data_IF_721708143268
#
_entry.id   IF_721708143268
#
_cell.length_a   1.000
_cell.length_b   1.000
_cell.length_c   1.000
_cell.angle_alpha   90.00
_cell.angle_beta   90.00
_cell.angle_gamma   90.00
#
_symmetry.space_group_name_H-M   'P 1'
#
loop_
_entity.id
_entity.type
_entity.pdbx_description
1 polymer ?
#
# COMPACT_ATOMS: atom_id res chain seq x y z
N UNK A 1 20.05 7.45 -11.23
CA UNK A 1 19.43 7.17 -12.09
C UNK A 1 19.57 7.98 -13.31
N UNK A 2 19.13 7.57 -14.26
CA UNK A 2 18.60 8.65 -15.58
C UNK A 2 17.33 8.31 -15.62
N UNK A 3 17.09 10.10 -15.99
CA UNK A 3 15.84 10.54 -16.72
C UNK A 3 15.94 10.94 -18.07
N UNK A 4 16.04 9.66 -18.96
CA UNK A 4 16.09 9.98 -20.17
C UNK A 4 14.59 8.88 -20.88
N UNK A 5 14.77 9.93 -22.44
CA UNK A 5 13.25 9.00 -22.69
C UNK A 5 13.45 8.16 -23.47
N UNK A 6 14.84 7.16 -23.78
CA UNK A 6 15.60 6.29 -24.28
C UNK A 6 15.46 5.03 -23.00
N UNK A 7 15.32 5.65 -21.50
CA UNK A 7 15.12 4.54 -20.44
C UNK A 7 13.57 4.79 -19.89
N UNK A 8 12.37 5.23 -20.19
CA UNK A 8 11.49 5.61 -20.38
C UNK A 8 10.89 4.55 -21.14
N UNK A 9 11.42 4.64 -22.23
CA UNK A 9 11.02 3.50 -23.47
C UNK A 9 11.52 2.20 -23.15
N UNK A 10 12.36 1.95 -22.56
CA UNK A 10 12.97 0.73 -22.60
C UNK A 10 12.31 -0.21 -21.17
N UNK A 11 12.04 0.72 -20.03
CA UNK A 11 11.42 0.38 -18.98
C UNK A 11 10.04 0.23 -19.19
N UNK A 12 9.28 1.05 -19.89
CA UNK A 12 7.82 0.46 -20.95
C UNK A 12 7.65 -0.37 -21.83
N UNK A 13 8.23 -1.12 -22.73
CA UNK A 13 8.47 -1.97 -23.32
C UNK A 13 9.16 -3.76 -22.45
N UNK A 14 9.31 -3.14 -21.86
CA UNK A 14 10.00 -4.73 -20.64
C UNK A 14 8.91 -4.87 -20.10
N UNK A 15 7.59 -3.68 -19.63
CA UNK A 15 6.41 -3.79 -18.82
C UNK A 15 5.13 -4.72 -19.92
N UNK A 16 5.46 -4.86 -20.93
CA UNK A 16 4.47 -5.47 -21.37
C UNK A 16 4.13 -7.06 -21.56
N UNK A 17 5.80 -7.38 -21.30
CA UNK A 17 5.73 -9.13 -21.26
C UNK A 17 5.19 -9.36 -20.30
N UNK A 18 4.69 -8.62 -18.93
CA UNK A 18 4.28 -8.78 -18.13
C UNK A 18 2.99 -8.00 -17.66
N UNK A 19 1.86 -8.32 -18.40
CA UNK A 19 0.66 -7.36 -18.23
C UNK A 19 0.00 -7.43 -17.47
N UNK A 20 0.24 -5.94 -16.41
CA UNK A 20 0.03 -5.88 -14.77
C UNK A 20 -1.45 -5.54 -15.04
N UNK A 21 -2.38 -5.90 -14.00
CA UNK A 21 -3.54 -5.23 -13.48
C UNK A 21 -3.61 -3.74 -14.03
N UNK A 22 -3.42 -3.11 -13.61
CA UNK A 22 -3.47 -1.88 -14.14
C UNK A 22 -2.85 -1.42 -15.46
N UNK A 23 -4.35 -0.84 -16.81
CA UNK A 23 -3.57 -0.64 -18.03
C UNK A 23 -2.58 0.23 -18.43
N UNK A 24 -1.21 0.24 -19.68
CA UNK A 24 -0.67 1.10 -19.62
C UNK A 24 -0.82 2.48 -19.47
N UNK A 25 -1.59 2.97 -19.66
CA UNK A 25 -1.96 4.32 -19.54
C UNK A 25 -2.50 4.68 -18.00
N UNK A 26 -2.40 3.97 -17.29
CA UNK A 26 -2.78 3.99 -15.77
C UNK A 26 -1.25 4.93 -15.21
N UNK A 27 -1.77 6.23 -14.06
CA UNK A 27 -0.53 6.83 -13.68
C UNK A 27 0.33 5.97 -12.31
N UNK A 28 -0.32 4.59 -11.77
CA UNK A 28 0.53 3.12 -11.61
C UNK A 28 1.17 2.84 -12.26
N UNK A 29 1.24 2.92 -13.88
CA UNK A 29 1.84 2.17 -14.54
C UNK A 29 3.40 2.85 -15.54
N UNK A 30 3.56 4.52 -15.12
CA UNK A 30 4.22 5.32 -15.63
C UNK A 30 5.49 4.51 -14.67
N UNK A 31 6.73 5.09 -15.76
CA UNK A 31 7.76 4.32 -15.16
C UNK A 31 8.60 5.71 -14.13
N UNK A 32 9.66 5.48 -13.37
CA UNK A 32 9.82 6.74 -13.05
C UNK A 32 10.74 7.70 -13.53
N UNK A 33 11.64 7.04 -15.14
CA UNK A 33 12.35 7.70 -15.79
C UNK A 33 11.24 8.74 -16.58
N UNK A 34 9.99 8.14 -16.52
CA UNK A 34 9.05 9.58 -17.77
C UNK A 34 8.52 9.89 -16.80
N UNK A 35 8.29 10.14 -15.36
CA UNK A 35 7.79 11.03 -14.53
C UNK A 35 9.00 12.35 -14.60
N UNK A 36 10.32 11.71 -14.29
CA UNK A 36 11.17 13.24 -14.42
C UNK A 36 11.45 13.41 -13.05
N UNK A 37 12.87 14.28 -12.74
CA UNK A 37 13.23 14.38 -11.22
C UNK A 37 12.45 16.01 -10.84
N UNK A 38 11.63 15.89 -9.50
CA UNK A 38 11.49 17.04 -9.71
C UNK A 38 12.60 18.19 -8.95
N UNK A 39 12.19 19.27 -9.19
CA UNK A 39 12.75 20.36 -8.71
C UNK A 39 13.31 20.31 -7.03
N UNK A 40 12.67 20.28 -6.19
CA UNK A 40 12.71 20.12 -5.16
C UNK A 40 12.93 19.10 -4.31
N UNK A 41 13.74 17.84 -5.39
CA UNK A 41 13.80 16.54 -5.17
C UNK A 41 14.83 16.59 -3.54
N UNK A 42 16.07 17.63 -3.77
CA UNK A 42 17.09 17.47 -2.27
C UNK A 42 16.25 17.40 -1.03
N UNK A 43 15.03 18.08 -0.99
CA UNK A 43 14.48 18.97 0.01
C UNK A 43 13.51 17.46 0.91
N UNK A 44 13.15 17.27 -0.64
CA UNK A 44 12.25 16.17 -0.04
C UNK A 44 12.62 14.32 0.42
N UNK A 45 13.50 14.29 -0.47
CA UNK A 45 14.67 13.04 -0.69
C UNK A 45 15.13 13.17 1.17
N UNK A 46 15.43 14.52 1.73
CA UNK A 46 16.23 14.26 2.84
C UNK A 46 15.39 14.44 3.81
N UNK A 47 13.76 15.27 3.95
CA UNK A 47 12.90 15.46 4.51
C UNK A 47 12.43 13.19 4.81
N UNK A 48 12.16 12.76 3.79
CA UNK A 48 11.48 11.41 3.74
C UNK A 48 12.92 10.14 4.47
N UNK A 49 14.26 10.39 4.30
CA UNK A 49 14.81 9.89 4.89
C UNK A 49 15.09 9.83 6.53
N UNK A 50 14.90 11.02 6.89
CA UNK A 50 14.33 11.33 8.39
C UNK A 50 13.15 10.99 8.68
N UNK A 51 12.14 11.01 8.39
CA UNK A 51 10.32 10.48 8.29
C UNK A 51 10.97 9.14 8.26
N UNK A 52 11.75 8.07 7.76
CA UNK A 52 11.62 6.90 7.57
C UNK A 52 12.15 6.01 9.24
N UNK A 53 12.40 7.17 10.11
CA UNK A 53 13.06 7.09 11.85
C UNK A 53 11.26 6.62 12.59
N UNK A 54 11.46 5.74 13.40
CA UNK A 54 9.93 6.02 14.18
C UNK A 54 10.82 7.09 15.84
N UNK A 55 9.88 7.37 16.18
CA UNK A 55 10.09 8.41 17.04
C UNK A 55 11.10 7.86 18.05
N UNK A 56 11.31 6.87 18.59
CA UNK A 56 12.07 5.92 19.29
C UNK A 56 13.36 5.48 18.67
N UNK A 57 13.72 5.41 17.63
CA UNK A 57 14.43 5.34 16.83
C UNK A 57 16.18 5.81 16.80
N UNK A 58 17.10 5.26 16.74
CA UNK A 58 18.34 6.30 16.71
C UNK A 58 18.82 7.00 15.60
N UNK A 59 19.33 7.57 14.85
CA UNK A 59 19.90 8.28 13.91
C UNK A 59 20.73 7.22 12.71
N UNK A 60 20.67 6.09 13.16
CA UNK A 60 21.26 4.78 12.34
C UNK A 60 20.15 3.68 11.98
N UNK A 61 18.90 4.03 12.08
CA UNK A 61 17.62 3.36 12.00
C UNK A 61 17.14 4.28 10.77
N UNK A 62 17.53 5.36 10.61
CA UNK A 62 17.02 6.39 9.02
C UNK A 62 17.48 6.11 7.79
N UNK A 63 16.36 5.54 6.65
CA UNK A 63 16.51 5.14 5.80
C UNK A 63 15.86 3.10 5.77
N UNK A 64 15.83 2.86 6.84
CA UNK A 64 15.23 1.57 7.11
C UNK A 64 13.84 1.47 6.56
N UNK A 65 13.23 0.84 5.60
CA UNK A 65 12.23 0.21 4.97
C UNK A 65 12.02 -1.02 5.50
N UNK A 66 11.00 -1.46 6.02
CA UNK A 66 10.83 -2.85 6.49
C UNK A 66 10.05 -3.22 5.36
N UNK A 67 9.72 -4.78 5.51
CA UNK A 67 9.21 -5.62 4.57
C UNK A 67 7.98 -6.16 5.13
N UNK A 68 6.68 -5.75 5.38
CA UNK A 68 5.64 -6.12 6.27
C UNK A 68 5.00 -7.27 5.41
N UNK A 69 4.79 -8.52 6.53
CA UNK A 69 4.16 -9.75 5.84
C UNK A 69 2.92 -10.19 6.87
N UNK A 70 2.94 -9.20 8.04
CA UNK A 70 1.92 -9.76 8.64
C UNK A 70 1.19 -8.40 9.32
N UNK A 71 1.82 -7.48 10.39
CA UNK A 71 1.35 -6.18 11.01
C UNK A 71 1.59 -5.60 10.11
N UNK A 72 0.62 -4.51 9.41
CA UNK A 72 0.70 -3.05 8.86
C UNK A 72 0.86 -4.27 7.18
N UNK A 73 0.77 -4.99 6.81
CA UNK A 73 0.29 -5.66 5.75
C UNK A 73 -0.98 -5.88 5.29
N UNK A 74 -1.32 -6.34 3.83
CA UNK A 74 -2.56 -6.18 3.12
C UNK A 74 -2.74 -7.94 2.84
N UNK A 75 -3.43 -8.61 3.68
CA UNK A 75 -3.53 -9.98 2.91
C UNK A 75 -4.79 -9.67 1.94
N UNK A 76 -3.95 -10.54 0.27
CA UNK A 76 -4.82 -10.61 -0.28
C UNK A 76 -5.71 -12.04 -1.01
N UNK A 77 -6.93 -12.21 -1.24
CA UNK A 77 -7.38 -13.00 -1.28
C UNK A 77 -7.99 -12.89 -3.05
N UNK A 78 -8.24 -13.99 -3.69
CA UNK A 78 -8.85 -13.95 -5.01
C UNK A 78 -9.59 -15.04 -5.15
N UNK A 79 -11.45 -14.52 -5.56
CA UNK A 79 -12.22 -15.39 -5.36
C UNK A 79 -12.10 -16.46 -5.89
N UNK A 80 -11.54 -16.38 -7.44
CA UNK A 80 -11.70 -17.75 -8.23
C UNK A 80 -10.72 -19.06 -7.55
N UNK A 81 -10.07 -18.66 -6.42
CA UNK A 81 -9.23 -19.65 -5.14
C UNK A 81 -10.06 -19.91 -4.61
N UNK A 82 -11.28 -19.68 -3.75
CA UNK A 82 -12.55 -20.23 -2.89
C UNK A 82 -13.58 -20.25 -3.61
N UNK A 83 -14.10 -21.50 -3.75
CA UNK A 83 -14.95 -22.39 -4.29
C UNK A 83 -15.70 -23.42 -3.30
N UNK A 84 -16.85 -23.24 -3.08
CA UNK A 84 -18.12 -22.01 -3.42
C UNK A 84 -17.38 -20.87 -2.50
N UNK A 85 -17.51 -19.22 -3.19
CA UNK A 85 -17.54 -18.69 -2.51
C UNK A 85 -18.86 -17.94 -1.83
N UNK A 86 -19.01 -17.18 -1.08
CA UNK A 86 -20.13 -17.01 -0.34
C UNK A 86 -20.34 -15.28 -0.72
N UNK A 87 -21.42 -15.09 -0.82
CA UNK A 87 -22.14 -13.33 -1.06
C UNK A 87 -22.53 -13.19 0.23
N UNK A 88 -21.62 -12.34 0.83
CA UNK A 88 -22.83 -11.89 2.17
C UNK A 88 -22.75 -10.04 2.27
N UNK A 89 -23.72 -9.76 3.24
CA UNK A 89 -24.05 -8.62 3.11
C UNK A 89 -23.28 -8.11 4.12
N UNK A 90 -22.44 -6.38 4.19
CA UNK A 90 -21.81 -5.78 4.46
C UNK A 90 -22.58 -4.68 5.53
N UNK A 91 -21.99 -4.22 6.68
CA UNK A 91 -22.35 -3.33 7.44
C UNK A 91 -21.38 -2.45 8.33
N UNK A 92 -21.23 -1.46 7.86
CA UNK A 92 -20.02 -0.79 8.68
C UNK A 92 -20.47 0.31 9.47
N UNK A 93 -19.49 0.57 10.35
CA UNK A 93 -19.71 1.51 12.03
C UNK A 93 -19.79 2.87 11.03
N UNK A 94 -18.39 3.47 10.11
CA UNK A 94 -17.70 4.76 10.47
C UNK A 94 -18.75 5.87 9.64
N UNK A 95 -19.48 5.72 8.62
CA UNK A 95 -19.97 6.24 7.89
C UNK A 95 -18.66 6.90 6.89
N UNK A 96 -17.74 6.09 6.61
CA UNK A 96 -16.68 6.45 5.77
C UNK A 96 -16.74 5.45 4.84
N UNK A 97 -17.50 4.32 4.86
CA UNK A 97 -17.57 3.32 3.52
C UNK A 97 -17.97 3.78 2.38
N UNK A 98 -17.33 3.39 1.15
CA UNK A 98 -17.63 4.01 -0.19
C UNK A 98 -18.65 3.27 -0.52
N UNK A 99 -19.42 2.38 -0.04
CA UNK A 99 -20.90 1.19 -0.60
C UNK A 99 -21.91 1.56 0.39
N UNK A 100 -22.88 1.80 0.04
CA UNK A 100 -24.03 1.49 1.33
C UNK A 100 -24.11 0.14 2.13
N UNK A 101 -24.60 0.38 3.44
CA UNK A 101 -25.14 -0.79 4.29
C UNK A 101 -25.80 -1.78 3.04
N UNK A 102 -25.48 -2.84 3.60
CA UNK A 102 -26.09 -4.42 2.95
C UNK A 102 -25.34 -4.57 1.44
N UNK A 103 -24.37 -3.58 1.20
CA UNK A 103 -24.17 -4.09 -0.30
C UNK A 103 -23.26 -5.15 -0.04
N UNK A 104 -23.69 -6.64 -1.14
CA UNK A 104 -23.03 -7.93 -0.96
C UNK A 104 -21.17 -7.75 -1.57
N UNK A 105 -20.75 -8.87 -0.74
CA UNK A 105 -19.00 -8.68 -1.00
C UNK A 105 -19.05 -10.26 -1.25
N UNK A 106 -17.88 -10.51 -1.24
CA UNK A 106 -17.50 -12.03 -1.70
C UNK A 106 -16.91 -12.60 -0.17
N UNK A 107 -16.81 -13.57 0.33
CA UNK A 107 -16.77 -14.39 1.58
C UNK A 107 -16.46 -15.53 1.46
N UNK A 108 -15.47 -15.83 1.95
CA UNK A 108 -14.75 -17.28 2.71
C UNK A 108 -14.69 -16.80 4.18
N UNK A 109 -14.77 -17.91 4.99
CA UNK A 109 -14.25 -18.09 6.81
C UNK A 109 -12.68 -17.80 6.30
N UNK A 110 -11.98 -18.01 5.36
CA UNK A 110 -10.61 -18.30 5.13
C UNK A 110 -10.24 -16.82 5.22
N UNK A 111 -11.25 -15.97 5.25
CA UNK A 111 -10.22 -14.67 4.47
C UNK A 111 -10.14 -14.14 6.08
N UNK A 112 -8.84 -13.94 6.48
CA UNK A 112 -8.57 -13.74 7.61
C UNK A 112 -7.86 -11.99 7.24
N UNK A 113 -8.08 -10.71 8.40
CA UNK A 113 -7.87 -9.98 7.98
C UNK A 113 -5.81 -9.60 8.90
N UNK A 114 -5.16 -8.71 7.92
CA UNK A 114 -3.83 -7.91 8.78
C UNK A 114 -4.11 -8.29 11.15
N UNK A 115 -2.64 -8.98 11.33
CA UNK A 115 -3.45 -9.25 12.57
C UNK A 115 -4.35 -9.97 13.13
N UNK A 116 -4.45 -11.13 12.15
CA UNK A 116 -5.05 -12.46 12.28
C UNK A 116 -3.98 -13.29 13.37
N UNK A 117 -4.49 -14.86 14.07
CA UNK A 117 -3.87 -15.42 14.95
C UNK A 117 -3.89 -16.18 13.54
N UNK A 118 -2.33 -16.88 13.18
CA UNK A 118 -2.03 -17.74 12.36
C UNK A 118 -0.70 -18.82 12.84
N UNK A 119 -1.54 -20.03 12.87
CA UNK A 119 -0.44 -20.81 13.24
C UNK A 119 -0.03 -20.73 14.96
N UNK A 120 -1.20 -20.34 16.25
CA UNK A 120 -0.61 -20.03 17.07
C UNK A 120 -0.21 -18.75 17.25
N UNK A 121 0.42 -18.03 16.61
CA UNK A 121 1.00 -17.04 16.57
C UNK A 121 0.14 -15.28 16.38
N UNK A 122 0.36 -14.65 17.17
CA UNK A 122 -0.93 -13.35 17.61
C UNK A 122 0.36 -12.36 16.54
N UNK A 123 -0.03 -11.55 15.79
CA UNK A 123 0.03 -10.44 15.31
C UNK A 123 -1.00 -9.08 15.36
N UNK A 124 -0.03 -8.10 16.37
CA UNK A 124 -1.51 -7.07 16.63
C UNK A 124 -0.95 -5.74 15.45
N UNK A 125 -2.84 -5.83 14.29
CA UNK A 125 -2.16 -4.94 13.67
C UNK A 125 -3.88 -3.89 14.20
N UNK A 126 -4.14 -2.72 14.60
CA UNK A 126 -4.93 -2.07 14.74
C UNK A 126 -6.18 -1.92 13.70
N UNK A 127 -5.26 -1.89 12.28
CA UNK A 127 -6.30 -1.70 11.11
C UNK A 127 -6.85 -2.55 10.76
N UNK A 128 -6.73 -4.45 10.72
CA UNK A 128 -7.74 -5.55 10.47
C UNK A 128 -7.79 -5.31 9.27
N UNK A 129 -7.24 -5.35 8.14
CA UNK A 129 -7.80 -5.25 6.69
C UNK A 129 -7.31 -6.29 6.25
N UNK A 130 -8.29 -6.88 4.75
CA UNK A 130 -8.02 -7.35 3.85
C UNK A 130 -8.62 -6.90 2.94
N UNK A 131 -8.00 -7.56 1.63
CA UNK A 131 -9.00 -7.07 0.33
C UNK A 131 -9.04 -8.67 -0.76
N UNK A 132 -9.99 -8.55 -0.98
CA UNK A 132 -10.59 -9.38 -2.03
C UNK A 132 -10.37 -9.24 -3.38
N UNK A 133 -10.24 -9.77 -4.52
CA UNK A 133 -10.71 -9.29 -5.78
C UNK A 133 -10.76 -10.80 -6.76
N UNK A 134 -11.17 -9.98 -8.15
CA UNK A 134 -11.47 -11.02 -9.17
C UNK A 134 -10.34 -10.63 -9.80
N UNK A 135 -9.61 -11.32 -10.63
CA UNK A 135 -8.52 -10.99 -11.86
C UNK A 135 -9.37 -11.17 -12.86
N UNK A 136 -10.33 -11.93 -13.38
CA UNK A 136 -11.24 -12.24 -14.53
C UNK A 136 -11.96 -11.03 -14.43
N UNK A 137 -12.67 -10.28 -13.55
CA UNK A 137 -13.38 -8.71 -13.61
C UNK A 137 -12.78 -7.66 -13.55
N UNK A 138 -11.70 -7.86 -12.77
CA UNK A 138 -10.57 -6.61 -12.20
C UNK A 138 -11.21 -6.16 -10.75
N UNK A 139 -12.43 -6.61 -9.99
CA UNK A 139 -12.77 -6.27 -9.11
C UNK A 139 -12.29 -6.35 -7.98
N UNK A 140 -12.00 -5.14 -7.26
CA UNK A 140 -11.48 -5.13 -5.57
C UNK A 140 -12.75 -4.91 -4.59
N UNK A 141 -12.58 -5.85 -3.75
CA UNK A 141 -13.35 -5.17 -2.24
C UNK A 141 -11.97 -4.94 -1.36
N UNK A 142 -12.47 -4.26 -0.46
CA UNK A 142 -11.30 -4.08 1.13
C UNK A 142 -12.52 -4.22 2.09
N UNK A 143 -12.04 -4.10 3.13
CA UNK A 143 -12.30 -4.04 4.55
C UNK A 143 -11.42 -4.15 5.06
N UNK A 144 -11.66 -2.63 6.11
CA UNK A 144 -10.99 -1.88 7.18
C UNK A 144 -11.79 -2.85 8.42
N UNK A 145 -10.79 -2.68 9.82
CA UNK A 145 -11.45 -3.35 10.89
C UNK A 145 -12.61 -4.64 10.86
N UNK A 146 -11.46 -5.47 10.57
CA UNK A 146 -12.56 -6.66 10.32
C UNK A 146 -12.37 -7.68 11.63
N UNK A 147 -13.04 -8.78 11.73
CA UNK A 147 -13.07 -9.66 12.73
C UNK A 147 -11.40 -10.53 12.62
N UNK A 148 -10.72 -10.65 14.01
CA UNK A 148 -9.71 -11.47 13.75
C UNK A 148 -9.44 -12.71 13.48
N UNK A 149 -10.75 -13.69 14.12
CA UNK A 149 -10.58 -14.36 14.23
C UNK A 149 -11.29 -15.52 13.42
N UNK A 150 -10.85 -15.02 11.87
CA UNK A 150 -12.22 -15.71 10.67
C UNK A 150 -13.54 -15.07 11.26
N UNK A 151 -13.96 -14.71 10.44
CA UNK A 151 -15.70 -14.45 10.37
C UNK A 151 -16.71 -15.32 10.82
N UNK A 152 -16.11 -15.61 12.48
CA UNK A 152 -17.71 -16.27 13.18
C UNK A 152 -18.02 -15.31 13.31
N UNK A 153 -19.24 -15.22 12.35
CA UNK A 153 -20.46 -14.47 12.14
C UNK A 153 -21.28 -14.67 13.42
N UNK A 154 -21.03 -15.27 14.47
CA UNK A 154 -21.42 -15.83 16.07
C UNK A 154 -20.48 -14.90 16.89
N UNK A 155 -19.65 -14.95 16.67
CA UNK A 155 -18.30 -14.00 17.55
C UNK A 155 -18.14 -12.50 17.24
N UNK A 156 -18.67 -11.67 17.85
CA UNK A 156 -18.62 -10.35 17.36
C UNK A 156 -17.48 -9.44 17.95
N UNK A 157 -16.35 -9.83 17.63
CA UNK A 157 -15.28 -8.79 17.97
C UNK A 157 -15.13 -7.44 16.72
N UNK A 158 -16.00 -7.32 16.06
CA UNK A 158 -15.92 -5.96 15.11
C UNK A 158 -16.50 -5.07 15.54
N UNK A 159 -15.68 -3.69 15.86
CA UNK A 159 -16.02 -2.78 16.59
C UNK A 159 -17.78 -1.75 16.33
N UNK A 160 -17.77 -1.91 15.53
CA UNK A 160 -19.04 -1.94 15.10
C UNK A 160 -20.11 -2.33 15.66
N UNK A 161 -20.15 -2.92 16.62
CA UNK A 161 -21.23 -3.99 17.48
C UNK A 161 -21.06 -3.54 18.87
N UNK A 162 -19.83 -3.22 19.14
CA UNK A 162 -19.13 -2.81 20.57
C UNK A 162 -19.52 -1.02 21.11
N UNK A 163 -20.49 -0.09 20.43
CA UNK A 163 -20.33 1.38 20.50
C UNK A 163 -21.77 1.44 21.13
N UNK A 164 -21.96 2.59 21.32
CA UNK A 164 -23.15 2.60 21.78
C UNK A 164 -24.03 3.42 21.36
N UNK A 165 -24.02 2.99 20.37
CA UNK A 165 -25.09 3.58 18.73
C UNK A 165 -26.07 2.43 18.77
N UNK A 166 -25.60 1.49 18.78
CA UNK A 166 -26.54 0.41 18.50
C UNK A 166 -26.43 -0.46 17.26
N UNK A 167 -26.83 -1.51 17.00
CA UNK A 167 -26.25 -2.39 16.03
C UNK A 167 -26.41 -1.54 14.77
N UNK A 168 -25.99 -1.50 13.54
CA UNK A 168 -26.42 -0.51 12.05
C UNK A 168 -27.93 -1.15 11.92
N UNK A 169 -28.86 -0.40 11.22
CA UNK A 169 -30.11 -1.18 10.87
C UNK A 169 -30.02 -1.91 9.99
N UNK A 170 -31.11 -3.13 9.85
CA UNK A 170 -30.76 -4.57 9.04
C UNK A 170 -29.80 -5.33 9.46
N UNK A 171 -28.53 -4.84 10.20
CA UNK A 171 -27.61 -5.88 10.29
C UNK A 171 -28.20 -7.42 11.39
N UNK A 172 -27.89 -8.50 10.93
CA UNK A 172 -28.34 -9.95 11.11
C UNK A 172 -26.91 -10.42 11.29
N UNK A 173 -26.84 -10.92 13.05
CA UNK A 173 -25.91 -11.50 13.61
C UNK A 173 -26.33 -13.00 12.66
N UNK A 174 -24.74 -13.33 12.86
CA UNK A 174 -24.47 -14.97 12.14
C UNK A 174 -24.91 -14.67 10.46
N UNK A 175 -25.32 -14.07 10.01
CA UNK A 175 -25.34 -13.85 8.22
C UNK A 175 -24.71 -12.60 7.66
N UNK A 176 -24.69 -11.51 8.30
CA UNK A 176 -23.92 -10.28 8.03
C UNK A 176 -22.85 -10.16 8.63
N UNK A 177 -21.65 -9.38 7.35
CA UNK A 177 -20.78 -9.04 8.07
C UNK A 177 -20.37 -7.79 8.60
N UNK A 178 -20.04 -7.51 9.80
CA UNK A 178 -19.82 -6.22 10.80
C UNK A 178 -18.24 -5.45 10.74
N UNK A 179 -18.18 -4.80 9.71
CA UNK A 179 -16.69 -3.89 9.65
C UNK A 179 -16.04 -2.33 10.23
N UNK A 180 -15.61 -2.15 10.31
CA UNK A 180 -15.21 -0.39 10.75
C UNK A 180 -15.71 0.39 9.26
N UNK A 181 -14.92 -0.37 8.45
CA UNK A 181 -14.99 0.07 6.86
C UNK A 181 -15.39 -0.67 5.16
N UNK A 182 -16.43 -0.80 4.41
CA UNK A 182 -16.33 -1.25 3.66
C UNK A 182 -16.07 -0.72 1.96
N UNK A 183 -15.04 -1.13 1.32
CA UNK A 183 -14.83 -0.38 0.16
C UNK A 183 -15.08 -1.49 -1.35
N UNK A 184 -15.11 -0.72 -2.35
CA UNK A 184 -15.51 -1.25 -3.26
C UNK A 184 -14.90 -0.27 -4.35
N UNK A 185 -14.23 -0.93 -5.18
CA UNK A 185 -13.22 -0.13 -6.08
C UNK A 185 -13.93 0.43 -7.57
N UNK A 186 -14.18 1.48 -7.94
CA UNK A 186 -14.89 1.65 -9.37
C UNK A 186 -14.24 2.63 -10.15
N UNK A 187 -14.27 2.86 -11.50
CA UNK A 187 -13.41 3.72 -12.08
C UNK A 187 -13.87 5.12 -12.05
N UNK A 188 -13.19 5.84 -12.73
CA UNK A 188 -13.79 7.13 -12.47
C UNK A 188 -15.32 7.84 -13.16
N UNK A 189 -15.76 7.46 -13.67
CA UNK A 189 -17.17 7.36 -13.96
C UNK A 189 -17.84 6.69 -13.01
N UNK A 190 -17.67 6.34 -12.02
CA UNK A 190 -18.35 5.09 -11.24
C UNK A 190 -18.63 3.60 -11.94
N UNK A 191 -18.30 3.72 -13.18
CA UNK A 191 -18.33 2.26 -13.50
C UNK A 191 -17.51 1.01 -12.58
N UNK A 192 -18.21 -0.34 -13.19
CA UNK A 192 -17.17 -1.43 -12.23
C UNK A 192 -15.94 -1.33 -12.92
N UNK A 193 -14.77 -1.41 -12.24
CA UNK A 193 -13.41 -1.73 -12.78
C UNK A 193 -13.17 -2.86 -13.85
N UNK A 194 -12.80 -2.69 -14.70
CA UNK A 194 -12.02 -3.90 -16.03
C UNK A 194 -10.56 -4.35 -15.08
N UNK A 195 -10.04 -5.88 -15.52
CA UNK A 195 -8.66 -5.80 -14.99
C UNK A 195 -7.19 -5.17 -16.07
N UNK A 196 -8.15 -4.01 -16.90
CA UNK A 196 -7.14 -2.91 -17.37
C UNK A 196 -7.70 -1.06 -17.05
N UNK A 197 -8.88 -1.16 -16.21
CA UNK A 197 -8.71 -0.11 -15.74
C UNK A 197 -7.83 1.22 -15.37
N UNK A 198 -8.03 2.30 -15.15
CA UNK A 198 -6.63 3.05 -15.61
C UNK A 198 -6.86 4.07 -13.95
N UNK A 199 -8.21 4.05 -13.65
CA UNK A 199 -8.00 5.19 -12.30
C UNK A 199 -9.57 4.77 -11.47
N UNK A 200 -9.75 5.68 -10.74
CA UNK A 200 -10.99 5.73 -9.50
C UNK A 200 -11.67 6.85 -9.31
N UNK A 201 -13.28 6.75 -10.18
CA UNK A 201 -14.00 7.24 -9.33
C UNK A 201 -15.43 6.76 -8.42
N UNK A 202 -14.41 7.19 -7.25
CA UNK A 202 -15.64 6.88 -6.06
C UNK A 202 -14.68 7.46 -4.32
N UNK A 203 -15.20 7.34 -3.80
CA UNK A 203 -14.87 7.00 -2.48
C UNK A 203 -14.22 5.75 -2.46
N UNK A 204 -12.35 5.99 -2.30
CA UNK A 204 -11.80 4.84 -1.08
C UNK A 204 -11.08 5.20 -0.75
N UNK A 205 -11.41 4.88 1.12
CA UNK A 205 -10.71 5.47 1.95
C UNK A 205 -9.28 4.34 2.52
N UNK A 206 -8.43 4.42 1.53
CA UNK A 206 -7.20 4.79 2.10
C UNK A 206 -6.83 5.92 2.41
N UNK A 207 -6.05 5.72 3.46
CA UNK A 207 -5.69 7.13 3.76
C UNK A 207 -4.15 8.49 2.98
N UNK A 208 -4.12 7.64 1.73
CA UNK A 208 -3.92 8.20 0.34
C UNK A 208 -5.66 8.53 -0.38
N UNK A 209 -6.34 8.08 -0.03
CA UNK A 209 -7.62 8.76 -1.00
C UNK A 209 -8.16 7.11 -2.01
N UNK A 210 -8.17 7.96 -3.29
CA UNK A 210 -8.72 7.10 -4.40
C UNK A 210 -7.91 6.12 -5.13
N UNK A 211 -7.06 5.28 -4.36
CA UNK A 211 -6.30 4.58 -5.01
C UNK A 211 -7.41 2.88 -4.78
N UNK A 212 -6.33 1.99 -5.65
CA UNK A 212 -7.04 0.78 -5.70
C UNK A 212 -6.44 -0.13 -4.48
N UNK A 213 -7.64 -0.99 -3.40
CA UNK A 213 -6.81 -1.75 -2.65
C UNK A 213 -5.51 -2.39 -2.85
N UNK A 214 -5.38 -2.94 -4.35
CA UNK A 214 -3.91 -3.44 -4.41
C UNK A 214 -3.15 -2.68 -5.24
N UNK A 215 -3.61 -1.40 -5.59
CA UNK A 215 -2.31 -0.21 -5.93
C UNK A 215 -1.43 -0.14 -5.18
N UNK A 216 0.17 -0.39 -5.45
CA UNK A 216 0.91 -0.01 -4.78
C UNK A 216 1.50 -1.15 -3.60
N UNK A 217 0.74 -2.79 -3.85
CA UNK A 217 0.76 -3.65 -2.64
C UNK A 217 1.92 -5.18 -4.11
N UNK A 218 3.07 -5.43 -3.69
CA UNK A 218 3.38 -6.18 -4.62
C UNK A 218 2.98 -7.13 -4.09
N UNK A 219 2.76 -8.61 -4.85
CA UNK A 219 1.68 -9.80 -4.36
C UNK A 219 3.38 -10.90 -5.18
N UNK A 220 3.00 -11.55 -4.26
CA UNK A 220 3.72 -12.71 -4.47
C UNK A 220 3.87 -13.21 -6.14
N UNK A 221 2.53 -13.44 -6.86
CA UNK A 221 2.40 -13.99 -7.98
C UNK A 221 2.74 -13.14 -9.19
N UNK A 222 2.93 -11.51 -8.72
CA UNK A 222 4.05 -10.49 -9.95
C UNK A 222 5.04 -11.00 -9.72
N UNK A 223 5.83 -11.09 -8.65
CA UNK A 223 6.87 -11.72 -8.38
C UNK A 223 7.59 -13.10 -9.27
N UNK A 224 6.32 -13.98 -8.45
CA UNK A 224 6.78 -15.22 -9.42
C UNK A 224 7.25 -15.24 -10.67
N UNK A 225 6.18 -14.73 -11.73
CA UNK A 225 5.76 -13.85 -12.97
C UNK A 225 6.78 -13.18 -13.84
N UNK A 226 7.02 -12.32 -12.84
CA UNK A 226 8.59 -11.81 -13.29
C UNK A 226 8.52 -10.46 -12.97
N UNK A 227 8.28 -9.42 -12.52
CA UNK A 227 8.48 -8.15 -12.02
C UNK A 227 7.68 -7.42 -11.31
N UNK A 228 7.50 -6.41 -10.90
CA UNK A 228 6.34 -5.33 -10.33
C UNK A 228 6.57 -4.16 -11.08
N UNK A 229 5.51 -4.04 -11.73
CA UNK A 229 5.26 -2.92 -12.73
C UNK A 229 4.66 -1.49 -12.50
N UNK A 230 4.40 -1.26 -10.95
CA UNK A 230 4.01 -0.22 -10.57
C UNK A 230 4.45 0.46 -8.93
N UNK A 231 4.48 1.63 -8.88
CA UNK A 231 4.58 2.31 -7.52
C UNK A 231 4.37 1.22 -6.59
N UNK A 232 4.89 1.12 -5.35
CA UNK A 232 5.15 0.44 -4.26
C UNK A 232 4.26 1.56 -3.31
N UNK A 233 3.45 1.26 -2.27
CA UNK A 233 3.51 1.60 -0.87
C UNK A 233 3.50 2.08 0.01
N UNK A 234 4.49 2.82 0.49
CA UNK A 234 5.17 3.02 1.90
C UNK A 234 4.56 3.48 3.08
N UNK A 235 3.90 3.30 4.02
CA UNK A 235 3.65 3.12 5.27
C UNK A 235 4.78 4.57 6.17
N UNK A 236 4.58 5.48 6.29
CA UNK A 236 5.30 6.30 6.95
C UNK A 236 5.04 6.92 8.49
N UNK A 237 5.83 6.95 9.49
CA UNK A 237 6.03 7.71 10.36
C UNK A 237 5.40 8.96 10.65
N UNK A 238 5.79 9.86 9.99
CA UNK A 238 6.10 11.52 10.00
C UNK A 238 4.80 11.69 8.31
N UNK A 239 3.29 11.30 8.55
CA UNK A 239 2.78 11.72 7.18
C UNK A 239 2.46 13.02 7.55
N UNK A 240 1.99 13.97 6.48
CA UNK A 240 1.47 15.19 6.45
C UNK A 240 0.00 14.90 6.92
N UNK A 241 -0.09 16.30 7.91
CA UNK A 241 -2.05 16.55 8.36
C UNK A 241 -2.42 17.50 8.11
N UNK A 242 -3.40 17.73 8.61
CA UNK A 242 -4.37 19.38 8.37
C UNK A 242 -4.56 19.17 7.05
N UNK A 243 -5.15 20.09 6.55
CA UNK A 243 -5.96 20.06 5.60
C UNK A 243 -4.36 20.85 4.36
N UNK A 244 -5.17 19.85 2.84
CA UNK A 244 -3.38 20.06 2.38
C UNK A 244 -3.04 22.14 2.12
N UNK A 245 -1.91 22.07 2.56
CA UNK A 245 -1.21 23.84 1.95
C UNK A 245 -0.69 23.74 0.48
N UNK A 246 -1.49 24.61 -0.09
CA UNK A 246 -1.03 24.32 -1.43
C UNK A 246 0.34 25.62 -1.34
N UNK A 247 0.96 25.58 -2.27
CA UNK A 247 2.31 26.43 -2.83
C UNK A 247 1.19 27.36 -3.76
N UNK A 248 1.09 28.54 -3.66
CA UNK A 248 0.53 29.67 -3.95
C UNK A 248 0.31 29.20 -5.75
N UNK A 249 -0.30 28.82 -6.34
CA UNK A 249 -0.44 28.83 -8.18
C UNK A 249 -0.82 26.93 -8.27
N UNK A 250 -1.00 26.43 -7.75
CA UNK A 250 -1.18 24.91 -7.65
C UNK A 250 -2.58 24.96 -8.70
N UNK A 251 -2.92 24.59 -9.34
CA UNK A 251 -4.44 25.22 -9.92
C UNK A 251 -4.86 23.34 -9.72
N UNK A 252 -6.28 23.21 -9.95
CA UNK A 252 -7.21 21.89 -9.82
C UNK A 252 -7.18 20.67 -10.59
N UNK A 253 -6.67 19.19 -10.60
CA UNK A 253 -6.90 18.13 -11.23
C UNK A 253 -7.47 17.51 -10.61
N UNK A 254 -8.19 17.44 -9.41
CA UNK A 254 -9.35 17.59 -10.09
C UNK A 254 -10.32 18.88 -9.69
N UNK A 255 -9.45 19.81 -8.98
CA UNK A 255 -9.51 19.32 -7.63
C UNK A 255 -7.86 19.67 -6.70
N UNK A 256 -6.85 19.66 -7.70
CA UNK A 256 -5.46 19.69 -7.52
C UNK A 256 -4.84 21.33 -6.63
N UNK A 257 -5.71 21.12 -5.43
CA UNK A 257 -4.64 21.39 -4.50
C UNK A 257 -3.24 20.94 -4.52
N UNK A 258 -2.18 21.74 -4.62
CA UNK A 258 -1.09 20.87 -4.07
C UNK A 258 0.05 19.81 -5.29
N UNK A 259 0.92 20.01 -5.89
CA UNK A 259 1.63 19.41 -7.05
C UNK A 259 2.34 18.55 -6.21
N UNK A 260 2.19 18.13 -4.67
CA UNK A 260 2.54 16.55 -3.82
C UNK A 260 2.05 15.58 -3.98
N UNK A 261 0.94 14.96 -4.66
CA UNK A 261 0.05 14.04 -4.69
C UNK A 261 0.23 13.11 -6.02
N UNK A 262 0.75 12.19 -5.86
CA UNK A 262 0.22 11.17 -7.37
C UNK A 262 -0.80 11.02 -7.77
N UNK A 263 -1.47 11.57 -8.51
CA UNK A 263 -2.65 11.37 -9.25
C UNK A 263 -3.25 10.17 -9.22
N UNK A 264 -4.67 9.25 -8.81
CA UNK A 264 -5.57 10.06 -8.00
C UNK A 264 -5.58 9.74 -6.64
N UNK A 265 -4.20 10.15 -6.21
CA UNK A 265 -4.14 10.11 -4.58
C UNK A 265 -5.06 11.41 -4.21
N UNK A 266 -5.47 11.36 -3.09
CA UNK A 266 -6.37 13.08 -3.11
C UNK A 266 -6.23 13.31 -1.90
N UNK A 267 -6.00 12.03 -0.52
CA UNK A 267 -6.69 11.70 0.65
C UNK A 267 -5.52 12.67 1.56
N UNK A 268 -5.51 13.13 2.86
CA UNK A 268 -4.64 13.13 3.76
C UNK A 268 -5.24 12.27 5.15
N UNK A 269 -4.49 11.44 5.51
CA UNK A 269 -5.42 10.72 6.61
C UNK A 269 -6.14 11.01 7.55
N UNK A 270 -5.12 12.34 8.71
CA UNK A 270 -5.21 12.86 9.45
C UNK A 270 -5.74 14.25 8.95
N UNK A 271 -6.83 14.81 8.31
CA UNK A 271 -6.99 16.20 7.99
C UNK A 271 -7.40 16.84 9.30
N UNK A 272 -7.62 16.69 10.60
CA UNK A 272 -8.47 17.09 11.68
C UNK A 272 -6.95 17.37 12.69
N UNK A 273 -6.03 16.80 12.16
CA UNK A 273 -4.80 17.49 13.33
C UNK A 273 -3.56 16.40 13.24
N UNK A 274 -2.24 15.81 13.67
CA UNK A 274 -1.64 15.52 13.79
C UNK A 274 -2.07 13.81 14.16
N UNK A 275 -1.49 12.92 13.73
CA UNK A 275 -1.70 11.55 14.50
C UNK A 275 -0.72 11.54 16.26
N UNK A 276 -1.40 10.61 16.80
CA UNK A 276 -0.66 10.62 18.20
C UNK A 276 0.05 8.87 18.09
N UNK A 277 1.57 8.79 18.07
CA UNK A 277 2.20 7.98 17.48
C UNK A 277 3.28 7.94 19.03
N UNK A 278 2.05 7.68 19.85
CA UNK A 278 3.46 7.60 21.69
C UNK A 278 4.10 9.46 21.92
N UNK A 279 4.27 9.77 20.82
CA UNK A 279 4.52 11.22 21.04
C UNK A 279 3.77 12.22 20.43
N UNK A 280 3.68 13.49 20.96
CA UNK A 280 2.44 14.29 20.82
C UNK A 280 3.38 15.40 19.27
N UNK A 281 2.64 15.11 17.87
CA UNK A 281 3.21 16.09 17.40
C UNK A 281 1.98 17.37 16.91
N UNK A 282 2.50 18.12 16.99
CA UNK A 282 1.85 20.06 17.16
C UNK A 282 1.63 20.59 15.44
N UNK A 283 1.27 21.39 15.04
CA UNK A 283 0.77 21.49 14.16
C UNK A 283 2.08 22.64 13.64
N UNK A 284 2.69 23.25 14.74
CA UNK A 284 4.02 23.58 14.23
C UNK A 284 5.43 22.73 13.58
N UNK A 285 4.48 21.12 13.42
CA UNK A 285 5.57 19.66 13.48
C UNK A 285 5.38 19.00 11.94
N UNK A 286 4.50 20.01 11.31
CA UNK A 286 3.72 19.98 10.03
C UNK A 286 4.42 20.18 8.86
N UNK A 287 5.68 21.08 8.95
CA UNK A 287 6.75 21.39 7.85
C UNK A 287 7.65 20.03 7.96
N UNK A 288 7.76 19.38 8.91
CA UNK A 288 8.66 18.12 8.97
C UNK A 288 7.94 16.57 8.75
N UNK A 289 6.94 17.11 7.96
CA UNK A 289 6.04 15.68 7.67
C UNK A 289 6.13 15.75 6.26
N UNK A 290 5.65 14.49 5.56
CA UNK A 290 5.78 13.92 4.14
C UNK A 290 4.73 13.84 3.47
N UNK A 291 4.06 14.69 2.43
CA UNK A 291 2.75 14.90 1.97
C UNK A 291 2.55 13.16 1.50
N UNK A 292 1.10 12.78 1.87
CA UNK A 292 0.56 11.46 1.41
C UNK A 292 0.70 11.63 -0.42
N UNK A 293 0.81 10.47 -0.80
CA UNK A 293 0.60 10.19 -2.29
C UNK A 293 1.98 10.98 -3.08
N UNK A 294 2.88 11.45 -1.94
CA UNK A 294 4.17 11.79 -3.19
C UNK A 294 5.38 10.90 -3.41
N UNK A 295 5.54 10.99 -4.47
CA UNK A 295 6.25 10.04 -5.23
C UNK A 295 7.38 10.24 -5.31
N UNK A 296 8.40 9.01 -4.82
CA UNK A 296 10.19 8.82 -4.89
C UNK A 296 10.21 7.36 -5.68
N UNK A 297 11.59 7.48 -5.74
CA UNK A 297 11.97 6.43 -6.73
C UNK A 297 13.62 5.68 -5.89
N UNK A 298 14.64 4.90 -6.23
CA UNK A 298 15.93 4.70 -5.65
C UNK A 298 16.76 5.06 -6.54
N UNK A 299 17.64 5.80 -5.94
CA UNK A 299 18.47 6.55 -7.09
C UNK A 299 20.08 6.07 -6.38
N UNK A 300 20.34 4.81 -6.73
CA UNK A 300 21.17 3.53 -6.97
C UNK A 300 21.43 3.15 -8.10
N UNK A 301 22.98 2.83 -9.10
CA UNK A 301 23.35 2.25 -9.73
C UNK A 301 23.15 0.99 -10.01
N UNK A 302 23.06 0.08 -11.25
CA UNK A 302 23.05 -1.65 -10.46
C UNK A 302 24.37 -2.15 -9.83
N UNK A 303 25.37 -1.20 -9.85
CA UNK A 303 26.63 -2.32 -9.47
C UNK A 303 26.60 -2.01 -7.70
N UNK A 304 25.86 -0.46 -7.29
CA UNK A 304 25.72 -0.21 -6.22
C UNK A 304 24.31 -1.60 -5.22
N UNK A 305 23.45 -1.61 -6.18
CA UNK A 305 22.30 -2.94 -5.48
C UNK A 305 23.38 -4.25 -5.20
N UNK A 306 23.96 -4.53 -6.60
CA UNK A 306 24.59 -6.30 -6.67
C UNK A 306 25.31 -6.24 -5.08
N UNK A 307 26.76 -4.77 -4.97
CA UNK A 307 27.38 -4.83 -4.04
C UNK A 307 26.55 -4.88 -2.52
N UNK A 308 25.19 -4.21 -2.23
CA UNK A 308 24.32 -4.68 -1.24
C UNK A 308 23.71 -5.65 -1.10
N UNK A 309 23.25 -6.44 -2.25
CA UNK A 309 22.95 -7.51 -2.19
C UNK A 309 24.19 -8.91 -1.77
N UNK A 310 25.35 -8.41 -1.95
CA UNK A 310 26.29 -9.50 -2.14
C UNK A 310 26.95 -9.29 -0.17
N UNK A 311 26.85 -7.85 -0.21
CA UNK A 311 27.18 -7.94 1.37
C UNK A 311 25.90 -8.23 2.39
N UNK A 312 24.53 -8.71 1.80
CA UNK A 312 23.90 -9.23 2.83
C UNK A 312 23.39 -10.53 2.82
N UNK A 313 24.68 -11.00 2.07
CA UNK A 313 24.53 -12.41 1.50
C UNK A 313 23.67 -13.10 1.21
N UNK A 314 23.01 -12.48 0.07
CA UNK A 314 21.86 -12.92 -0.74
C UNK A 314 22.08 -13.45 -1.97
N UNK A 315 21.85 -14.79 -2.18
CA UNK A 315 21.54 -16.15 -2.99
C UNK A 315 20.35 -16.49 -3.39
N UNK A 316 20.67 -17.17 -4.54
CA UNK A 316 19.68 -18.02 -5.09
C UNK A 316 18.49 -17.26 -5.75
N UNK A 317 17.57 -18.09 -5.02
CA UNK A 317 15.77 -17.44 -5.26
C UNK A 317 15.59 -16.33 -4.26
N UNK A 318 16.14 -16.00 -3.13
CA UNK A 318 16.09 -15.10 -2.07
C UNK A 318 16.81 -13.49 -2.80
N UNK A 319 17.94 -13.84 -3.53
CA UNK A 319 18.67 -12.72 -4.56
C UNK A 319 17.60 -12.01 -5.69
N UNK A 320 17.30 -13.01 -6.06
CA UNK A 320 16.46 -12.80 -7.22
C UNK A 320 15.15 -12.36 -7.19
N UNK A 321 14.28 -12.62 -6.09
CA UNK A 321 13.01 -11.77 -5.47
C UNK A 321 13.52 -10.46 -4.88
N UNK A 322 14.23 -10.33 -3.99
CA UNK A 322 15.28 -8.80 -3.74
C UNK A 322 15.13 -7.85 -4.41
N UNK A 323 16.15 -8.72 -5.39
CA UNK A 323 16.51 -8.22 -6.89
C UNK A 323 15.29 -7.45 -7.42
N UNK A 324 14.52 -7.86 -7.71
CA UNK A 324 13.20 -7.40 -8.31
C UNK A 324 12.36 -6.35 -7.05
N UNK A 325 12.15 -7.01 -6.11
CA UNK A 325 11.10 -6.01 -5.40
C UNK A 325 12.34 -4.50 -5.40
N UNK A 326 13.73 -4.30 -5.12
CA UNK A 326 14.39 -3.36 -5.41
C UNK A 326 14.29 -2.32 -6.72
N UNK A 327 14.29 -3.49 -8.13
CA UNK A 327 13.73 -3.18 -9.44
C UNK A 327 12.87 -2.16 -8.97
N UNK A 328 11.56 -3.00 -8.72
CA UNK A 328 10.60 -2.14 -8.85
C UNK A 328 10.43 -0.52 -8.35
N UNK A 329 11.08 -0.52 -6.81
CA UNK A 329 11.59 0.91 -6.15
C UNK A 329 12.49 1.68 -6.94
N UNK A 330 13.41 1.46 -7.76
CA UNK A 330 14.32 2.24 -8.80
C UNK A 330 13.14 2.30 -9.81
N UNK A 331 12.81 1.31 -11.04
CA UNK A 331 11.86 1.41 -12.13
C UNK A 331 10.79 2.30 -11.91
N UNK A 332 9.45 1.84 -11.00
CA UNK A 332 8.42 2.91 -10.82
C UNK A 332 8.00 3.23 -9.32
N UNK A 333 9.19 2.80 -8.20
CA UNK A 333 9.50 3.83 -7.47
C UNK A 333 8.20 3.18 -6.17
N UNK A 334 8.25 4.10 -5.05
CA UNK A 334 6.91 4.04 -3.91
C UNK A 334 6.60 5.72 -3.73
N UNK A 335 5.00 5.38 -3.42
CA UNK A 335 4.78 6.69 -2.87
C UNK A 335 4.16 6.32 -1.46
N UNK A 336 4.32 7.70 -0.48
CA UNK A 336 4.26 7.82 0.56
C UNK A 336 2.92 7.32 1.31
N UNK A 337 2.26 6.30 2.08
CA UNK A 337 0.77 6.15 2.07
C UNK A 337 0.91 6.29 3.92
N UNK A 338 -0.20 5.30 4.27
CA UNK A 338 -0.64 5.78 6.00
C UNK A 338 0.58 6.08 6.21
N UNK A 339 -0.40 6.48 7.86
CA UNK A 339 0.62 6.53 9.02
C UNK A 339 1.04 5.23 9.56
N UNK A 340 2.29 4.77 10.19
CA UNK A 340 2.67 3.91 10.73
C UNK A 340 3.69 4.32 11.82
N UNK A 341 3.44 4.25 12.87
CA UNK A 341 3.82 4.49 14.07
C UNK A 341 5.19 3.52 14.42
N UNK A 342 5.73 2.86 13.53
CA UNK A 342 6.61 1.69 13.82
C UNK A 342 7.71 2.38 12.46
N UNK A 343 7.58 3.60 11.87
CA UNK A 343 8.76 3.51 11.34
C UNK A 343 8.06 3.13 9.16
N UNK A 344 9.10 3.32 8.43
CA UNK A 344 8.81 2.79 7.18
C UNK A 344 8.41 1.86 6.73
N UNK A 345 7.52 1.26 5.76
CA UNK A 345 7.25 -0.01 5.93
C UNK A 345 6.35 -0.16 4.53
N UNK A 346 7.30 -1.25 3.86
CA UNK A 346 6.96 -1.53 2.42
C UNK A 346 5.42 -2.14 2.63
N UNK A 347 4.79 -2.10 1.52
CA UNK A 347 3.11 -2.62 1.42
C UNK A 347 3.74 -4.38 0.71
N UNK A 348 2.73 -5.33 1.06
CA UNK A 348 3.14 -6.55 0.32
C UNK A 348 2.06 -7.57 1.01
N UNK A 349 1.33 -8.04 -0.12
CA UNK A 349 0.38 -8.99 -0.30
C UNK A 349 -0.13 -10.01 1.12
N UNK A 350 1.09 -9.84 2.21
CA UNK A 350 0.72 -10.37 3.59
C UNK A 350 0.20 -11.74 3.55
N UNK A 351 1.37 -12.52 4.22
CA UNK A 351 1.78 -13.41 4.39
C UNK A 351 0.41 -14.43 6.11
N UNK A 352 -0.62 -13.68 5.84
CA UNK A 352 -2.04 -14.03 6.66
C UNK A 352 -2.56 -15.40 5.64
N UNK A 353 -2.40 -14.95 4.66
CA UNK A 353 -3.08 -15.43 3.28
C UNK A 353 -2.41 -16.97 3.25
N UNK A 354 -2.85 -18.51 3.76
CA UNK A 354 -1.78 -19.29 3.50
C UNK A 354 -1.37 -19.95 2.30
N UNK A 355 -1.90 -19.77 1.34
CA UNK A 355 -1.28 -19.58 -0.20
C UNK A 355 -0.09 -18.49 -0.23
N UNK A 356 -0.47 -17.33 -0.12
CA UNK A 356 0.33 -16.45 -0.38
C UNK A 356 2.37 -16.57 0.55
N UNK A 357 1.49 -17.17 1.74
CA UNK A 357 2.92 -17.44 2.83
C UNK A 357 3.54 -18.50 2.23
N UNK A 358 2.77 -19.72 1.62
CA UNK A 358 3.34 -20.44 0.95
C UNK A 358 4.55 -19.92 -0.24
N UNK A 359 3.73 -19.49 -1.19
CA UNK A 359 4.86 -18.91 -2.67
C UNK A 359 5.38 -18.07 -1.82
N UNK A 360 5.66 -17.45 -0.69
CA UNK A 360 6.61 -16.30 -0.66
C UNK A 360 7.56 -17.13 0.35
N UNK A 361 7.29 -18.30 0.85
CA UNK A 361 8.34 -19.28 1.11
C UNK A 361 9.16 -20.19 0.40
N UNK A 362 7.96 -20.78 -0.42
CA UNK A 362 9.01 -21.90 -1.23
C UNK A 362 8.84 -21.44 -3.25
N UNK A 363 8.33 -20.66 -3.50
CA UNK A 363 8.64 -20.02 -4.54
C UNK A 363 9.81 -18.80 -4.50
N UNK A 364 9.62 -17.80 -3.79
CA UNK A 364 10.08 -16.56 -3.46
C UNK A 364 11.46 -16.47 -2.82
N UNK A 365 11.85 -17.76 -2.03
CA UNK A 365 12.89 -18.01 -1.40
C UNK A 365 12.83 -16.70 0.15
N UNK A 366 11.92 -16.71 0.73
CA UNK A 366 11.39 -15.37 1.74
C UNK A 366 10.63 -16.40 2.47
N UNK A 367 10.99 -16.52 3.90
CA UNK A 367 10.13 -17.32 4.97
C UNK A 367 9.60 -15.98 5.64
N UNK A 368 8.39 -15.89 5.61
CA UNK A 368 7.69 -14.33 6.34
C UNK A 368 8.34 -14.31 7.76
N UNK A 369 7.57 -15.73 8.07
CA UNK A 369 8.19 -15.61 10.07
C UNK A 369 8.87 -15.42 10.16
N UNK A 370 10.25 -15.84 9.05
CA UNK A 370 11.65 -15.13 9.97
C UNK A 370 12.28 -13.64 10.16
N UNK A 371 12.66 -13.74 11.09
CA UNK A 371 12.99 -12.42 12.02
C UNK A 371 13.98 -11.25 10.84
N UNK A 372 14.59 -12.03 9.90
CA UNK A 372 15.04 -11.46 9.00
C UNK A 372 14.27 -11.07 7.58
N UNK A 373 13.09 -11.29 7.25
CA UNK A 373 12.07 -10.70 6.27
C UNK A 373 11.65 -10.01 6.41
N UNK A 374 11.99 -8.92 7.75
CA UNK A 374 11.23 -7.71 8.24
C UNK A 374 12.39 -6.80 7.79
N UNK A 375 13.40 -7.31 7.51
CA UNK A 375 14.85 -6.14 7.59
C UNK A 375 15.39 -6.85 5.81
N UNK A 376 14.46 -7.10 4.62
CA UNK A 376 15.25 -7.60 3.42
C UNK A 376 15.77 -6.40 2.92
N UNK A 377 15.44 -4.90 2.91
CA UNK A 377 16.00 -3.89 2.30
C UNK A 377 16.95 -2.72 3.38
N UNK A 378 17.10 -3.61 4.59
CA UNK A 378 18.23 -3.02 5.47
C UNK A 378 19.33 -2.65 4.99
N UNK A 379 20.18 -1.82 5.10
CA UNK A 379 20.94 -0.65 4.74
C UNK A 379 21.03 -0.56 3.06
N UNK A 380 20.11 -0.75 2.72
CA UNK A 380 19.59 -0.80 0.86
C UNK A 380 19.82 1.34 0.52
N UNK A 381 19.39 1.76 1.70
CA UNK A 381 19.16 3.58 1.55
C UNK A 381 20.12 3.99 2.52
N UNK A 382 21.09 4.63 2.72
CA UNK A 382 22.22 5.03 3.71
C UNK A 382 22.47 6.27 3.51
N UNK A 383 21.67 7.23 2.01
CA UNK A 383 21.56 8.69 2.06
C UNK A 383 20.45 9.12 1.76
N UNK A 384 20.52 10.15 2.18
CA UNK A 384 19.44 10.92 1.46
C UNK A 384 19.50 10.87 0.00
N UNK A 385 21.01 10.59 -0.66
CA UNK A 385 20.89 10.74 -1.50
C UNK A 385 20.43 9.52 -2.73
N UNK A 386 20.46 8.65 -1.93
CA UNK A 386 19.94 7.42 -2.56
C UNK A 386 18.33 7.80 -2.94
N UNK A 387 17.73 8.19 -2.78
CA UNK A 387 16.24 8.48 -3.27
C UNK A 387 16.42 9.79 -3.40
N UNK A 388 14.96 9.81 -4.86
CA UNK A 388 14.42 10.95 -5.29
C UNK A 388 13.41 11.42 -5.44
N UNK A 389 12.81 12.51 -5.30
CA UNK A 389 11.48 13.16 -5.90
C UNK A 389 10.89 13.01 -7.15
N UNK A 390 10.26 12.35 -7.84
CA UNK A 390 9.15 12.46 -9.09
C UNK A 390 8.39 13.42 -9.07
N UNK A 391 8.17 13.20 -10.61
CA UNK A 391 7.14 14.82 -10.68
C UNK A 391 6.33 14.11 -10.33
N UNK A 392 4.81 13.94 -10.02
CA UNK A 392 3.38 13.63 -10.29
C UNK A 392 3.06 13.27 -11.74
N UNK A 393 3.18 12.02 -12.51
CA UNK A 393 2.62 11.58 -13.95
C UNK A 393 1.94 12.62 -13.92
N UNK A 394 1.82 13.35 -15.27
CA UNK A 394 0.81 14.34 -15.98
C UNK A 394 -0.61 13.54 -16.34
N UNK A 395 -1.38 14.31 -15.54
CA UNK A 395 -2.91 13.27 -15.71
C UNK A 395 -3.49 13.43 -17.19
N UNK A 396 -3.28 11.97 -17.71
CA UNK A 396 -4.18 11.89 -18.72
C UNK A 396 -5.09 11.85 -19.21
#
# INVERSE_FOLDING_TARGET
>A
MSFTSQRCASVRAAATTNPGRYSAGSPFRVPAACAGLASDSGLWASRWFEATAAPSATPSSRGRVATNFFDFSTPTYEVSVYEPIQWVRVFAWDGTSSVPNGTLFPYSPEFLPSGSWVNGLYFFDSDAIYVVYDRRTGQEWRVWNAPYDGIDLRYPNARCLTDASGRPTGFVIGRDLCVGGAYYAVDPDGSDPDASSTGIGGAVNQAIGKVFPLAGIATADELIAGDVHHPLMMSMYKTMFGAPVCPSGSTDISGSGCGTFLFPASRVEHASGPASCGVTMNIGDRATTLPQGMWFALNLSDAEVEWWLDSRGYSGTKRATVTKLVRALREYGFMVGPTSCGGAGLALDGAINPGTAFKWKNELGIDPAAPSAKGLLDGLIASPDNVVRLNPPAAS
#
